data_IF_596010748966
#
_entry.id   IF_596010748966
#
_cell.length_a   1.000
_cell.length_b   1.000
_cell.length_c   1.000
_cell.angle_alpha   90.00
_cell.angle_beta   90.00
_cell.angle_gamma   90.00
#
_symmetry.space_group_name_H-M   'P 1'
#
loop_
_entity.id
_entity.type
_entity.pdbx_description
1 polymer ?
#
# COMPACT_ATOMS: atom_id res chain seq x y z
N UNK A 1 -15.74 -10.77 9.73
CA UNK A 1 -14.61 -11.87 9.42
C UNK A 1 -13.03 -11.73 9.17
N UNK A 2 -12.04 -12.38 9.21
CA UNK A 2 -10.79 -11.93 8.48
C UNK A 2 -10.81 -12.83 7.20
N UNK A 3 -11.21 -11.90 6.07
CA UNK A 3 -11.06 -12.87 4.21
C UNK A 3 -10.32 -13.81 4.52
N UNK A 4 -10.87 -15.10 4.48
CA UNK A 4 -10.11 -16.32 4.51
C UNK A 4 -8.93 -16.24 3.74
N UNK A 5 -8.88 -15.60 2.56
CA UNK A 5 -7.45 -15.77 1.70
C UNK A 5 -6.56 -14.51 1.70
N UNK A 6 -6.76 -13.83 2.12
CA UNK A 6 -5.85 -12.13 2.68
C UNK A 6 -4.21 -12.62 2.67
N UNK A 7 -3.62 -12.78 2.12
CA UNK A 7 -1.96 -13.33 2.21
C UNK A 7 -0.70 -12.42 2.32
N UNK A 8 -1.57 -10.94 1.95
CA UNK A 8 -0.34 -9.71 1.86
C UNK A 8 -1.37 -8.22 2.60
N UNK A 9 -0.32 -8.01 3.46
CA UNK A 9 -0.92 -6.32 3.74
C UNK A 9 0.03 -5.51 3.58
N UNK A 10 0.16 -3.85 2.97
CA UNK A 10 0.73 -3.33 3.28
C UNK A 10 0.69 -1.82 3.21
N UNK A 11 0.80 -1.27 4.15
CA UNK A 11 0.45 0.45 4.51
C UNK A 11 1.44 1.39 3.61
N UNK A 12 1.02 1.83 2.41
CA UNK A 12 1.36 2.91 1.69
C UNK A 12 1.52 4.04 2.03
N UNK A 13 2.54 4.90 2.17
CA UNK A 13 2.25 6.06 3.00
C UNK A 13 2.46 6.49 1.25
N UNK A 14 0.99 7.83 1.19
CA UNK A 14 1.07 8.58 -0.08
C UNK A 14 0.98 10.05 1.23
N UNK A 15 1.85 10.96 0.35
CA UNK A 15 1.94 12.27 1.15
C UNK A 15 0.97 12.19 2.74
N UNK A 16 0.23 13.05 2.65
CA UNK A 16 -0.34 12.70 3.95
C UNK A 16 -1.66 11.91 4.34
N UNK A 17 -1.82 10.87 3.45
CA UNK A 17 -2.20 9.35 3.65
C UNK A 17 -1.14 8.70 4.13
N UNK A 18 -2.16 6.81 5.01
CA UNK A 18 -1.42 6.01 4.69
C UNK A 18 -2.61 5.11 3.96
N UNK A 19 -2.46 4.26 3.10
CA UNK A 19 -2.92 3.29 1.83
C UNK A 19 -3.13 2.01 2.63
N UNK A 20 -4.26 1.41 2.85
CA UNK A 20 -3.96 -0.07 3.13
C UNK A 20 -4.37 -0.87 1.83
N UNK A 21 -3.46 -1.70 1.86
CA UNK A 21 -3.33 -2.55 0.20
C UNK A 21 -3.53 -3.74 0.89
N UNK A 22 -4.44 -4.47 0.01
CA UNK A 22 -4.37 -6.10 0.77
C UNK A 22 -4.58 -6.87 -0.89
N UNK A 23 -3.86 -8.07 -0.57
CA UNK A 23 -4.05 -9.10 -1.51
C UNK A 23 -4.35 -10.09 -1.69
N UNK A 24 -5.47 -10.65 -1.80
CA UNK A 24 -5.46 -12.37 -1.61
C UNK A 24 -5.50 -13.25 -2.97
N UNK A 25 -5.19 -14.22 -2.59
CA UNK A 25 -4.32 -15.41 -3.71
C UNK A 25 -4.98 -16.54 -3.22
N UNK A 26 -6.21 -16.96 -4.05
CA UNK A 26 -6.31 -18.36 -3.94
C UNK A 26 -5.36 -19.82 -4.46
N UNK A 27 -4.50 -20.30 -4.12
CA UNK A 27 -3.64 -21.02 -4.42
C UNK A 27 -4.53 -22.70 -6.00
N UNK A 28 -5.91 -22.68 -5.47
CA UNK A 28 -6.18 -23.68 -5.97
C UNK A 28 -7.21 -23.33 -7.13
N UNK A 29 -7.23 -21.97 -7.30
CA UNK A 29 -7.94 -21.37 -8.67
C UNK A 29 -7.19 -20.24 -9.03
N UNK A 30 -5.79 -19.89 -8.42
CA UNK A 30 -5.33 -19.02 -9.39
C UNK A 30 -5.88 -17.30 -8.57
N UNK A 31 -7.21 -17.48 -8.08
CA UNK A 31 -8.02 -16.40 -7.57
C UNK A 31 -7.01 -15.29 -7.10
N UNK A 32 -7.29 -13.71 -7.93
CA UNK A 32 -6.53 -12.69 -7.11
C UNK A 32 -7.34 -11.43 -6.68
N UNK A 33 -7.36 -10.96 -5.54
CA UNK A 33 -8.24 -9.85 -5.57
C UNK A 33 -7.40 -9.10 -4.62
N UNK A 34 -7.33 -7.59 -5.20
CA UNK A 34 -6.67 -6.37 -4.93
C UNK A 34 -7.46 -5.63 -4.01
N UNK A 35 -7.32 -5.03 -3.11
CA UNK A 35 -8.18 -4.06 -2.04
C UNK A 35 -7.18 -3.09 -1.60
N UNK A 36 -8.04 -1.89 -1.83
CA UNK A 36 -6.98 -0.35 -1.17
C UNK A 36 -8.43 0.04 -0.29
N UNK A 37 -8.26 0.27 0.71
CA UNK A 37 -8.89 1.06 2.15
C UNK A 37 -10.21 0.01 2.15
N UNK A 38 -10.01 -0.89 1.85
CA UNK A 38 -11.12 -1.69 1.99
C UNK A 38 -12.08 -1.89 0.42
N UNK A 39 -11.51 -0.97 -0.24
CA UNK A 39 -12.39 -0.87 -1.50
C UNK A 39 -11.84 -1.94 -2.56
N UNK A 40 -12.58 -2.77 -3.12
CA UNK A 40 -11.89 -4.16 -3.97
C UNK A 40 -11.35 -2.78 -5.49
N UNK A 41 -10.61 -3.04 -5.50
CA UNK A 41 -10.12 -2.58 -7.23
C UNK A 41 -9.31 -3.13 -8.45
N UNK A 42 -9.55 -4.17 -8.14
CA UNK A 42 -8.94 -5.50 -9.25
C UNK A 42 -9.34 -6.86 -8.58
N UNK A 43 -10.32 -7.77 -9.49
CA UNK A 43 -10.88 -9.20 -9.52
C UNK A 43 -10.31 -10.17 -10.38
N UNK A 44 -9.20 -11.23 -10.33
CA UNK A 44 -9.53 -12.40 -11.18
C UNK A 44 -10.26 -13.27 -10.66
N UNK A 45 -10.75 -14.54 -10.99
CA UNK A 45 -11.60 -15.39 -10.49
C UNK A 45 -10.95 -16.49 -10.54
N UNK A 46 -10.61 -16.47 -11.25
CA UNK A 46 -9.80 -18.01 -11.71
C UNK A 46 -8.28 -17.43 -12.77
N UNK A 47 -7.20 -18.13 -12.73
CA UNK A 47 -6.02 -17.95 -13.23
C UNK A 47 -4.91 -19.30 -13.08
N UNK A 48 -4.85 -19.70 -14.68
CA UNK A 48 -3.77 -20.85 -14.59
C UNK A 48 -2.85 -21.08 -13.84
N UNK A 49 -2.25 -19.47 -14.13
CA UNK A 49 -0.61 -19.74 -13.28
C UNK A 49 -0.26 -18.81 -12.09
N UNK A 50 -0.34 -19.83 -11.11
CA UNK A 50 -0.32 -18.95 -9.74
C UNK A 50 0.73 -18.24 -9.43
N UNK A 51 2.07 -18.03 -10.46
CA UNK A 51 2.92 -16.86 -10.11
C UNK A 51 2.68 -15.59 -10.64
N UNK A 52 3.37 -14.88 -10.66
CA UNK A 52 3.62 -13.70 -11.70
C UNK A 52 2.98 -12.06 -11.05
N UNK A 53 2.78 -11.31 -11.75
CA UNK A 53 2.37 -9.61 -11.18
C UNK A 53 1.11 -9.54 -11.86
N UNK A 54 0.75 -8.48 -10.55
CA UNK A 54 -0.44 -7.56 -10.70
C UNK A 54 0.06 -5.96 -10.53
N UNK A 55 -0.40 -5.26 -11.85
CA UNK A 55 -0.42 -4.16 -12.12
C UNK A 55 -1.64 -3.02 -11.23
N UNK A 56 -1.39 -2.44 -10.79
CA UNK A 56 -2.61 -1.34 -10.06
C UNK A 56 -2.02 -0.03 -10.10
N UNK A 57 -3.09 0.75 -8.82
CA UNK A 57 -2.83 2.12 -8.67
C UNK A 57 -2.98 2.64 -7.28
N UNK A 58 -2.11 3.23 -6.48
CA UNK A 58 -3.01 4.03 -5.63
C UNK A 58 -2.82 5.36 -5.26
N UNK A 59 -3.67 6.27 -5.74
CA UNK A 59 -3.38 7.43 -6.13
C UNK A 59 -2.68 7.64 -7.74
N UNK A 60 -1.63 8.42 -7.57
CA UNK A 60 -0.77 8.13 -8.42
C UNK A 60 0.33 7.13 -9.09
N UNK A 61 0.52 7.15 -7.82
CA UNK A 61 1.89 5.87 -8.03
C UNK A 61 1.48 4.43 -8.54
N UNK A 62 2.42 4.19 -9.23
CA UNK A 62 2.13 2.81 -9.80
C UNK A 62 2.64 1.83 -9.07
N UNK A 63 1.74 0.27 -8.54
CA UNK A 63 1.93 -0.31 -7.75
C UNK A 63 1.90 -1.69 -8.72
N UNK A 64 2.78 -2.64 -8.26
CA UNK A 64 2.71 -3.91 -8.36
C UNK A 64 2.99 -5.07 -7.49
N UNK A 65 2.26 -5.37 -7.56
CA UNK A 65 2.06 -6.98 -6.54
C UNK A 65 3.33 -8.18 -7.69
N UNK A 66 3.87 -8.38 -6.97
CA UNK A 66 4.71 -10.30 -7.78
C UNK A 66 4.21 -11.49 -6.38
N UNK A 67 3.89 -12.47 -7.31
CA UNK A 67 3.90 -13.82 -6.63
C UNK A 67 5.03 -14.38 -7.12
N UNK A 68 5.44 -14.98 -6.33
CA UNK A 68 6.87 -15.86 -6.87
C UNK A 68 6.51 -16.91 -5.74
N UNK A 69 7.41 -18.13 -6.37
CA UNK A 69 6.86 -19.23 -5.96
C UNK A 69 8.42 -19.47 -4.82
N UNK A 70 8.28 -19.90 -3.77
CA UNK A 70 9.23 -19.86 -2.43
C UNK A 70 8.87 -21.55 -2.40
N UNK A 71 9.98 -22.04 -2.85
CA UNK A 71 10.14 -24.07 -2.75
C UNK A 71 8.82 -24.18 -3.40
N UNK A 72 8.52 -25.87 -3.27
CA UNK A 72 7.42 -26.27 -3.81
C UNK A 72 5.76 -26.10 -3.37
N UNK A 73 5.42 -25.53 -2.25
CA UNK A 73 4.48 -25.48 -1.67
C UNK A 73 4.49 -23.91 -1.36
N UNK A 74 4.75 -23.38 -1.42
CA UNK A 74 5.07 -21.61 -1.07
C UNK A 74 4.60 -20.87 -1.69
N UNK A 75 4.12 -19.82 -1.28
CA UNK A 75 4.86 -18.17 -2.37
C UNK A 75 4.92 -17.00 -1.36
N UNK A 76 5.74 -16.56 -2.10
CA UNK A 76 6.11 -15.17 -1.34
C UNK A 76 5.06 -13.89 -2.22
N UNK A 77 4.92 -12.96 -1.34
CA UNK A 77 4.40 -11.54 -2.48
C UNK A 77 4.84 -9.96 -1.66
N UNK A 78 5.65 -9.55 -2.75
CA UNK A 78 6.11 -8.30 -2.86
C UNK A 78 5.36 -7.23 -3.32
N UNK A 79 5.56 -6.10 -2.88
CA UNK A 79 5.01 -5.08 -3.70
C UNK A 79 6.23 -4.29 -4.20
N UNK A 80 6.04 -3.43 -5.29
CA UNK A 80 6.56 -2.90 -5.74
C UNK A 80 6.04 -1.39 -5.54
N UNK A 81 6.30 0.01 -5.19
CA UNK A 81 5.68 1.17 -6.07
C UNK A 81 6.99 2.06 -6.69
N UNK A 82 6.47 2.32 -7.77
CA UNK A 82 7.47 3.77 -8.72
C UNK A 82 8.00 3.06 -9.00
N UNK A 83 7.98 1.13 -9.25
CA UNK A 83 9.64 0.93 -9.77
C UNK A 83 10.65 0.25 -8.54
N UNK A 84 10.20 0.27 -7.44
CA UNK A 84 10.98 0.39 -6.48
C UNK A 84 10.71 -0.75 -5.40
N UNK A 85 10.89 -1.63 -4.54
CA UNK A 85 10.89 -2.78 -3.45
C UNK A 85 10.32 -1.16 -2.96
N UNK A 86 9.31 -2.14 -2.04
CA UNK A 86 8.63 -1.77 -1.08
C UNK A 86 9.12 -1.08 0.05
N UNK A 87 10.18 -1.87 0.82
CA UNK A 87 11.19 -1.59 1.54
C UNK A 87 12.01 -0.31 1.44
N UNK A 88 12.71 -0.36 -0.03
CA UNK A 88 13.71 1.06 -0.45
C UNK A 88 12.45 2.19 -0.29
N UNK A 89 10.97 1.92 -1.06
CA UNK A 89 10.29 3.08 -0.91
C UNK A 89 9.75 3.70 0.44
N UNK A 90 9.32 3.01 1.34
CA UNK A 90 9.32 2.92 2.57
C UNK A 90 10.38 4.00 3.35
N UNK A 91 11.72 3.47 3.05
CA UNK A 91 12.88 4.26 3.59
C UNK A 91 13.22 5.59 2.65
N UNK A 92 12.51 5.80 1.38
CA UNK A 92 12.80 7.24 0.84
C UNK A 92 11.83 7.92 1.58
N UNK A 93 10.59 7.24 1.55
CA UNK A 93 9.39 8.51 2.24
C UNK A 93 9.94 8.44 3.80
N UNK A 94 10.29 7.91 4.23
CA UNK A 94 10.50 8.23 5.85
C UNK A 94 11.98 9.32 5.67
N UNK A 95 12.68 9.51 5.23
CA UNK A 95 13.54 10.46 4.72
C UNK A 95 13.59 11.70 4.21
N UNK A 96 11.74 11.46 3.62
CA UNK A 96 11.08 12.77 2.65
C UNK A 96 10.17 13.31 3.96
N UNK A 97 9.49 12.29 5.04
CA UNK A 97 8.61 12.85 5.23
C UNK A 97 8.83 12.55 7.03
N UNK A 98 8.39 13.29 7.26
CA UNK A 98 8.44 13.63 8.98
C UNK A 98 6.83 13.83 9.30
N UNK A 99 6.54 12.57 9.99
CA UNK A 99 4.91 12.65 10.60
C UNK A 99 4.72 12.24 11.86
N UNK A 100 3.55 13.12 12.48
CA UNK A 100 3.22 12.67 13.67
C UNK A 100 1.96 12.73 13.73
N UNK A 101 1.22 11.98 14.92
CA UNK A 101 0.19 11.67 15.47
C UNK A 101 -0.42 12.96 16.61
N UNK A 102 -1.23 13.84 16.52
CA UNK A 102 -1.93 14.72 18.17
C UNK A 102 -2.90 14.65 17.90
N UNK A 103 -3.44 15.48 18.78
CA UNK A 103 -4.94 15.77 19.48
C UNK A 103 -5.22 17.33 19.66
N UNK A 104 -6.10 17.69 18.69
CA UNK A 104 -6.50 18.90 18.73
C UNK A 104 -7.77 19.34 18.90
N UNK A 105 -8.55 19.84 20.02
CA UNK A 105 -9.91 19.99 20.42
C UNK A 105 -10.62 18.48 20.49
N UNK A 106 -10.02 17.39 20.91
CA UNK A 106 -10.69 16.21 20.90
C UNK A 106 -10.71 15.47 19.65
N UNK A 107 -10.17 15.54 18.91
CA UNK A 107 -9.70 15.04 17.20
C UNK A 107 -8.55 14.84 17.35
N UNK A 108 -8.78 13.32 16.78
CA UNK A 108 -7.14 12.74 15.97
C UNK A 108 -6.73 13.56 14.93
N UNK A 109 -5.54 13.82 14.89
CA UNK A 109 -5.06 14.62 13.77
C UNK A 109 -3.36 13.92 13.33
N UNK A 110 -3.73 13.49 11.97
CA UNK A 110 -2.02 13.28 11.33
C UNK A 110 -1.68 14.28 10.88
N UNK A 111 -0.37 14.79 11.24
CA UNK A 111 0.39 16.06 10.97
C UNK A 111 1.61 15.42 9.80
N UNK A 112 1.75 15.85 8.92
CA UNK A 112 2.75 15.54 7.77
C UNK A 112 3.59 16.29 7.59
N UNK A 113 4.94 16.46 7.63
CA UNK A 113 5.81 17.58 7.01
C UNK A 113 6.89 16.92 5.96
N UNK A 114 6.20 17.38 4.94
CA UNK A 114 7.50 17.17 3.42
C UNK A 114 8.56 18.36 3.47
N UNK A 115 9.04 17.21 4.08
CA UNK A 115 11.25 17.77 3.97
C UNK A 115 11.84 18.71 3.10
N UNK A 116 10.98 18.26 1.97
CA UNK A 116 11.99 18.86 0.60
C UNK A 116 10.87 20.50 -0.22
N UNK A 117 9.86 20.03 0.32
CA UNK A 117 8.64 21.09 -0.33
C UNK A 117 8.72 22.15 0.82
N UNK A 118 8.62 21.86 2.00
CA UNK A 118 8.34 22.56 3.59
C UNK A 118 7.11 22.64 3.15
N UNK A 119 6.15 21.90 2.79
CA UNK A 119 4.99 21.98 2.78
C UNK A 119 4.19 21.03 4.02
N UNK A 120 3.31 21.46 4.49
CA UNK A 120 2.80 21.04 6.25
C UNK A 120 1.25 20.46 5.71
N UNK A 121 1.03 19.37 5.93
CA UNK A 121 -0.50 18.94 5.67
C UNK A 121 -0.94 17.68 6.95
N UNK A 122 -2.23 18.35 7.53
CA UNK A 122 -2.81 18.05 8.28
C UNK A 122 -4.92 17.13 7.74
N UNK A 123 -4.56 15.94 8.01
CA UNK A 123 -5.29 14.70 8.00
C UNK A 123 -5.67 15.02 6.44
N UNK A 124 -4.77 14.79 5.85
CA UNK A 124 -4.88 14.65 3.95
C UNK A 124 -4.82 16.14 3.56
N UNK A 125 -4.93 17.16 3.82
CA UNK A 125 -4.81 18.65 3.26
C UNK A 125 -3.46 18.99 3.54
N UNK A 126 -3.26 20.01 2.13
CA UNK A 126 -2.07 21.15 2.55
C UNK A 126 -2.67 22.04 3.70
N UNK A 127 -1.71 22.67 4.55
CA UNK A 127 -2.37 23.66 4.90
C UNK A 127 -1.08 24.59 5.01
N UNK A 128 -1.79 25.75 4.74
CA UNK A 128 -1.08 27.19 4.44
C UNK A 128 -0.30 27.56 5.52
N UNK A 129 0.95 27.55 5.39
CA UNK A 129 2.20 27.71 6.18
C UNK A 129 2.38 28.78 6.35
N UNK A 130 2.52 30.12 7.03
CA UNK A 130 3.26 31.76 6.79
C UNK A 130 4.84 32.05 6.51
#
# INVERSE_FOLDING_TARGET
MPDGDCVATWNVPLHAQVHKVEFEHGTTTGKRVIRVDGKEILRRDWMFKLVGKENFKVGDMKCVINVEALGTFAYEYSLEVNGKTFNKFKEEQNKKLQSWETTIAGQEWRVVLDKDSMEVWANGKNIDTA
#
